data_IF_850982722963
#
_entry.id   IF_850982722963
#
_cell.length_a   1.000
_cell.length_b   1.000
_cell.length_c   1.000
_cell.angle_alpha   90.00
_cell.angle_beta   90.00
_cell.angle_gamma   90.00
#
_symmetry.space_group_name_H-M   'P 1'
#
loop_
_entity.id
_entity.type
_entity.pdbx_description
1 polymer ?
#
# COMPACT_ATOMS: atom_id res chain seq x y z
N UNK A 1 15.19 12.33 -18.43
CA UNK A 1 15.12 11.14 -17.95
C UNK A 1 13.47 10.92 -17.78
N UNK A 2 12.88 9.39 -17.42
CA UNK A 2 11.53 8.92 -17.04
C UNK A 2 11.49 8.13 -16.50
N UNK A 3 10.85 7.61 -15.34
CA UNK A 3 10.29 6.60 -14.53
C UNK A 3 10.48 5.42 -14.96
N UNK A 4 10.98 4.13 -15.14
CA UNK A 4 10.85 3.23 -16.02
C UNK A 4 9.08 2.11 -15.63
N UNK A 5 9.00 2.23 -13.99
CA UNK A 5 7.99 1.50 -13.48
C UNK A 5 7.13 2.26 -11.98
N UNK A 6 6.48 1.84 -11.54
CA UNK A 6 6.27 1.90 -9.89
C UNK A 6 6.83 0.42 -8.85
N UNK A 7 7.98 0.41 -8.32
CA UNK A 7 8.93 -0.22 -7.87
C UNK A 7 7.85 -1.37 -6.41
N UNK A 8 7.88 0.17 -5.66
CA UNK A 8 7.23 -0.40 -4.08
C UNK A 8 6.86 0.70 -3.12
N UNK A 9 6.01 0.60 -2.33
CA UNK A 9 5.49 1.09 -1.12
C UNK A 9 5.97 0.31 0.30
N UNK A 10 6.78 1.70 1.06
CA UNK A 10 7.23 1.03 2.07
C UNK A 10 6.86 1.39 3.29
N UNK A 11 6.06 0.52 4.67
CA UNK A 11 5.32 0.59 5.71
C UNK A 11 6.68 -0.21 7.13
N UNK A 12 6.12 0.99 7.68
CA UNK A 12 6.37 0.46 8.88
C UNK A 12 5.23 -0.24 9.95
N UNK A 13 5.74 -1.88 10.10
CA UNK A 13 4.90 -2.58 11.19
C UNK A 13 5.24 -3.04 12.63
N UNK A 14 4.65 -2.99 13.56
CA UNK A 14 5.19 -3.05 14.87
C UNK A 14 5.40 -4.85 14.97
N UNK A 15 5.44 -5.52 14.09
CA UNK A 15 5.78 -6.75 14.63
C UNK A 15 5.50 -7.40 12.73
N UNK A 16 7.40 -7.68 12.45
CA UNK A 16 7.83 -7.90 11.06
C UNK A 16 6.61 -9.98 11.11
N UNK A 17 7.09 -10.40 11.88
CA UNK A 17 6.54 -11.97 11.59
C UNK A 17 4.74 -11.88 11.40
N UNK A 18 4.04 -11.09 12.27
CA UNK A 18 2.70 -10.96 12.08
C UNK A 18 2.37 -10.05 10.89
N UNK A 19 2.77 -9.34 9.95
CA UNK A 19 2.96 -8.63 8.77
C UNK A 19 3.19 -9.41 7.71
N UNK A 20 3.73 -10.45 7.76
CA UNK A 20 4.54 -11.56 6.94
C UNK A 20 3.04 -12.19 6.98
N UNK A 21 2.53 -12.60 7.91
CA UNK A 21 1.51 -13.48 8.34
C UNK A 21 -0.14 -13.16 7.74
N UNK A 22 0.00 -11.61 8.09
CA UNK A 22 -1.73 -10.96 7.97
C UNK A 22 -1.85 -11.01 6.29
N UNK A 23 -0.11 -10.54 5.22
CA UNK A 23 -0.30 -10.36 4.52
C UNK A 23 -0.76 -11.56 3.34
N UNK A 24 0.04 -12.39 3.85
CA UNK A 24 -0.14 -13.81 3.17
C UNK A 24 -1.54 -14.71 3.31
N UNK A 25 -2.02 -14.27 4.69
CA UNK A 25 -3.36 -15.22 5.19
C UNK A 25 -4.20 -14.33 4.33
N UNK A 26 -4.35 -13.13 4.51
CA UNK A 26 -5.43 -12.10 3.96
C UNK A 26 -5.57 -11.99 2.36
N UNK A 27 -4.67 -12.01 1.67
CA UNK A 27 -4.28 -11.05 0.85
C UNK A 27 -3.64 -12.12 -0.34
N UNK A 28 -2.93 -13.35 0.42
CA UNK A 28 -2.29 -14.18 -0.61
C UNK A 28 -0.95 -13.11 -1.30
N UNK A 29 -0.25 -12.34 -0.25
CA UNK A 29 0.61 -11.78 -1.09
C UNK A 29 1.75 -12.60 -0.33
N UNK A 30 3.18 -13.14 -0.90
CA UNK A 30 4.17 -14.40 -0.05
C UNK A 30 5.37 -12.90 -0.30
N UNK A 31 5.87 -13.27 1.23
CA UNK A 31 7.08 -12.50 2.04
C UNK A 31 8.04 -13.49 0.31
N UNK A 32 9.06 -12.23 -0.57
CA UNK A 32 10.08 -12.99 -1.42
C UNK A 32 11.68 -12.59 -0.86
N UNK A 33 11.58 -11.55 0.19
CA UNK A 33 13.05 -11.77 0.61
C UNK A 33 13.14 -10.95 1.91
N UNK A 34 14.21 -10.98 2.39
CA UNK A 34 14.50 -10.33 3.95
C UNK A 34 15.56 -9.90 3.82
N UNK A 35 15.92 -8.54 4.37
CA UNK A 35 17.02 -8.02 5.29
C UNK A 35 17.02 -7.49 6.52
N UNK A 36 18.60 -7.71 7.27
CA UNK A 36 18.45 -7.09 8.41
C UNK A 36 19.30 -6.09 8.24
N UNK A 37 19.09 -4.77 8.58
CA UNK A 37 19.84 -3.69 8.48
C UNK A 37 20.43 -3.16 9.71
N UNK A 38 21.90 -3.62 10.31
CA UNK A 38 22.79 -3.11 11.43
C UNK A 38 22.74 -1.57 11.63
N UNK A 39 22.89 -1.08 12.81
CA UNK A 39 22.98 0.32 13.55
C UNK A 39 23.52 1.15 12.64
N UNK A 40 24.66 0.94 12.46
CA UNK A 40 25.98 2.23 11.56
C UNK A 40 24.46 2.57 10.04
N UNK A 41 24.40 2.04 9.89
CA UNK A 41 23.81 1.99 8.50
C UNK A 41 21.99 2.15 8.75
N UNK A 42 21.08 2.01 9.91
CA UNK A 42 19.51 2.51 10.23
C UNK A 42 20.00 4.06 10.78
N UNK A 43 21.08 4.23 11.47
CA UNK A 43 21.62 5.74 12.06
C UNK A 43 22.04 6.36 10.77
N UNK A 44 22.60 6.13 9.96
CA UNK A 44 23.12 7.30 8.85
C UNK A 44 21.76 7.37 7.30
N UNK A 45 21.21 6.33 7.09
CA UNK A 45 19.92 6.19 6.06
C UNK A 45 18.97 6.61 6.64
N UNK A 46 18.61 6.02 7.60
CA UNK A 46 17.00 6.61 8.20
C UNK A 46 16.99 7.41 9.45
N UNK A 47 18.10 7.93 9.74
CA UNK A 47 18.34 8.95 10.43
C UNK A 47 17.52 8.66 11.91
N UNK A 48 17.07 7.14 12.47
CA UNK A 48 16.92 6.78 13.60
C UNK A 48 17.81 7.14 14.83
N UNK A 49 17.28 8.32 15.39
CA UNK A 49 18.33 8.67 16.48
C UNK A 49 18.37 8.19 18.32
N UNK A 50 18.84 6.82 18.00
CA UNK A 50 19.07 5.71 18.93
C UNK A 50 20.45 5.33 19.58
N UNK A 51 21.01 4.65 20.83
CA UNK A 51 21.92 4.23 21.19
C UNK A 51 22.59 2.83 19.52
N UNK A 52 21.65 1.89 19.76
CA UNK A 52 22.07 0.49 19.04
C UNK A 52 20.72 0.22 17.97
N UNK A 53 19.84 1.21 17.20
CA UNK A 53 19.07 1.01 16.59
C UNK A 53 18.92 -0.02 15.14
N UNK A 54 18.23 -1.03 14.82
CA UNK A 54 18.03 -1.82 14.34
C UNK A 54 16.61 -1.94 13.69
N UNK A 55 16.70 -2.21 12.14
CA UNK A 55 15.60 -2.39 10.96
C UNK A 55 15.60 -3.78 10.54
N UNK A 56 14.49 -4.33 10.54
CA UNK A 56 14.45 -5.68 9.94
C UNK A 56 13.37 -5.49 8.64
N UNK A 57 13.85 -5.33 7.50
CA UNK A 57 12.99 -4.91 6.07
C UNK A 57 12.46 -6.33 5.50
N UNK A 58 11.40 -6.70 4.92
CA UNK A 58 10.77 -7.51 4.18
C UNK A 58 10.16 -6.96 2.29
N UNK A 59 10.30 -7.97 1.94
CA UNK A 59 9.67 -7.44 0.45
C UNK A 59 8.82 -8.29 0.53
N UNK A 60 7.39 -7.89 0.31
CA UNK A 60 6.09 -8.70 0.31
C UNK A 60 5.49 -8.62 -1.41
N UNK A 61 5.83 -9.67 -2.20
CA UNK A 61 5.11 -9.39 -3.38
C UNK A 61 3.93 -9.41 -3.55
N UNK A 62 3.42 -7.90 -4.27
CA UNK A 62 1.78 -8.47 -4.66
C UNK A 62 1.87 -8.46 -6.19
N UNK A 63 0.50 -9.19 -6.58
CA UNK A 63 0.28 -9.49 -7.91
C UNK A 63 0.02 -8.05 -8.87
N UNK A 64 1.03 -8.64 -10.01
CA UNK A 64 0.86 -7.09 -10.68
C UNK A 64 2.59 -6.41 -11.06
N UNK A 65 3.41 -6.87 -10.03
CA UNK A 65 5.10 -6.97 -10.24
C UNK A 65 5.35 -5.90 -8.78
N UNK A 66 4.49 -4.86 -8.10
CA UNK A 66 5.39 -4.16 -7.02
C UNK A 66 5.57 -4.86 -6.12
N UNK A 67 6.18 -4.27 -4.34
CA UNK A 67 6.32 -5.30 -3.45
C UNK A 67 5.92 -4.14 -2.07
N UNK A 68 5.10 -4.80 -1.50
CA UNK A 68 4.84 -3.77 -0.43
C UNK A 68 5.98 -4.19 0.46
N UNK A 69 7.11 -3.17 0.68
CA UNK A 69 8.02 -3.00 1.50
C UNK A 69 8.23 -2.98 2.79
N UNK A 70 8.31 -3.80 4.01
CA UNK A 70 7.69 -3.91 5.07
C UNK A 70 8.97 -3.60 5.97
N UNK A 71 8.90 -2.71 7.20
CA UNK A 71 9.84 -2.36 8.06
C UNK A 71 9.72 -2.53 9.33
N UNK A 72 10.21 -3.44 10.42
CA UNK A 72 10.62 -3.22 11.78
C UNK A 72 11.51 -2.87 12.36
N UNK A 73 11.28 -1.46 13.12
CA UNK A 73 12.57 -0.67 13.53
C UNK A 73 12.76 -1.23 14.82
N UNK A 74 13.41 -0.78 15.47
CA UNK A 74 14.18 -0.87 17.42
C UNK A 74 14.79 0.30 17.14
N UNK A 75 14.72 0.95 18.44
CA UNK A 75 13.17 1.30 19.11
C UNK A 75 12.16 1.73 18.20
N UNK A 76 10.74 1.20 18.52
CA UNK A 76 9.74 2.00 17.81
C UNK A 76 8.86 2.82 18.15
N UNK A 77 8.88 3.57 17.69
CA UNK A 77 7.66 4.58 17.75
C UNK A 77 6.50 4.75 17.69
N UNK A 78 5.45 5.55 18.49
CA UNK A 78 4.35 5.53 18.39
C UNK A 78 3.31 5.67 17.25
N UNK A 79 2.39 5.31 16.38
CA UNK A 79 1.77 5.35 15.29
C UNK A 79 1.06 6.64 15.24
N UNK A 80 1.91 6.97 13.78
CA UNK A 80 1.36 8.59 13.79
C UNK A 80 -0.17 8.18 13.11
N UNK A 81 -0.89 8.25 13.87
CA UNK A 81 -2.75 7.52 12.76
C UNK A 81 -3.20 9.24 13.10
N UNK A 82 -3.28 9.60 12.12
CA UNK A 82 -3.68 11.32 11.63
C UNK A 82 -4.99 11.20 10.64
N UNK A 83 -5.73 12.20 10.55
CA UNK A 83 -6.94 12.39 9.96
C UNK A 83 -6.54 12.26 8.06
N UNK A 84 -7.49 11.71 7.38
CA UNK A 84 -7.74 12.30 6.16
C UNK A 84 -6.78 13.49 5.79
N UNK A 85 -7.26 14.46 6.20
CA UNK A 85 -6.46 15.63 5.36
C UNK A 85 -5.33 16.24 6.00
N UNK A 86 -4.53 15.00 6.54
CA UNK A 86 -2.76 15.63 6.83
C UNK A 86 -2.46 15.79 5.32
N UNK A 87 -1.49 15.70 5.34
CA UNK A 87 -0.28 15.87 4.04
C UNK A 87 0.20 14.79 4.38
N UNK A 88 0.19 13.64 3.00
CA UNK A 88 1.50 12.63 3.35
C UNK A 88 0.84 11.18 2.75
N UNK A 89 1.17 10.10 2.68
CA UNK A 89 0.86 8.79 2.37
C UNK A 89 -0.69 8.53 3.41
N UNK A 90 -1.68 8.39 2.51
CA UNK A 90 -3.24 8.13 3.41
C UNK A 90 -2.85 6.78 3.39
N UNK A 91 -3.13 5.67 2.43
CA UNK A 91 -3.30 4.48 2.36
C UNK A 91 -2.57 3.58 0.70
N UNK A 92 -2.80 2.60 1.14
CA UNK A 92 -2.20 1.72 -0.52
C UNK A 92 -3.88 1.01 -0.11
N UNK A 93 -4.02 0.45 -2.09
CA UNK A 93 -4.37 0.31 -2.74
C UNK A 93 -4.50 -0.93 -3.14
N UNK A 94 -5.25 -2.17 -3.32
CA UNK A 94 -5.11 -3.12 -3.70
C UNK A 94 -6.45 -3.13 -4.85
N UNK A 95 -6.17 -3.76 -6.03
CA UNK A 95 -6.98 -4.00 -6.96
C UNK A 95 -8.07 -5.51 -6.83
N UNK A 96 -9.00 -5.69 -6.48
CA UNK A 96 -9.26 -6.83 -6.33
C UNK A 96 -10.57 -6.58 -7.50
N UNK A 97 -11.02 -8.13 -7.77
CA UNK A 97 -12.61 -8.26 -8.48
C UNK A 97 -14.14 -8.88 -7.12
N UNK A 98 -14.89 -8.03 -7.11
CA UNK A 98 -16.24 -8.10 -6.45
C UNK A 98 -15.65 -7.74 -5.17
N UNK A 99 -15.71 -6.37 -4.92
CA UNK A 99 -15.26 -5.56 -3.43
C UNK A 99 -16.08 -6.40 -2.15
N UNK A 100 -17.88 -6.49 -2.25
CA UNK A 100 -18.35 -7.70 -1.11
C UNK A 100 -18.46 -8.93 -1.34
N UNK A 101 -17.67 -9.72 -1.76
CA UNK A 101 -17.28 -10.83 -1.74
C UNK A 101 -15.87 -10.49 -0.61
N UNK A 102 -15.19 -9.47 -1.48
CA UNK A 102 -13.74 -9.25 -0.62
C UNK A 102 -14.23 -9.07 1.13
N UNK A 103 -15.12 -7.91 1.31
CA UNK A 103 -15.74 -7.62 2.66
C UNK A 103 -16.07 -8.37 3.29
N UNK A 104 -16.49 -9.52 2.52
CA UNK A 104 -17.47 -10.71 3.33
C UNK A 104 -16.10 -11.49 4.04
N UNK A 105 -15.16 -11.63 3.20
CA UNK A 105 -14.21 -12.47 3.47
C UNK A 105 -12.96 -12.14 4.25
N UNK A 106 -13.00 -10.81 4.58
CA UNK A 106 -12.34 -9.75 5.34
C UNK A 106 -12.83 -10.34 7.10
N UNK A 107 -14.32 -9.71 6.41
CA UNK A 107 -15.21 -10.04 7.75
C UNK A 107 -15.33 -11.19 8.53
N UNK A 108 -15.13 -12.10 7.78
CA UNK A 108 -15.22 -13.72 8.37
C UNK A 108 -13.60 -13.68 9.33
N UNK A 109 -12.47 -13.34 8.54
CA UNK A 109 -10.75 -13.32 9.17
C UNK A 109 -10.31 -12.19 9.82
N UNK A 110 -11.79 -11.28 10.16
CA UNK A 110 -11.55 -10.20 11.59
C UNK A 110 -10.69 -9.36 11.73
N UNK A 111 -10.67 -9.18 10.22
CA UNK A 111 -10.02 -7.96 10.01
C UNK A 111 -10.99 -7.23 10.13
N UNK A 112 -10.06 -5.56 10.40
CA UNK A 112 -11.27 -4.37 10.63
C UNK A 112 -11.35 -3.88 9.76
N UNK A 113 -13.09 -3.48 9.63
CA UNK A 113 -13.39 -2.90 8.27
C UNK A 113 -13.53 -1.28 8.85
N UNK A 114 -13.12 -0.34 8.18
CA UNK A 114 -13.85 1.23 8.09
C UNK A 114 -14.62 1.51 7.49
N UNK A 115 -14.79 0.86 6.26
CA UNK A 115 -16.13 1.34 5.36
C UNK A 115 -16.51 -0.18 4.61
N UNK A 116 -18.24 -0.20 4.48
CA UNK A 116 -18.70 -1.07 3.34
C UNK A 116 -18.22 -1.09 1.82
N UNK A 117 -18.33 -1.61 1.04
CA UNK A 117 -18.01 -1.28 -0.27
C UNK A 117 -19.37 -0.47 -0.77
N UNK A 118 -18.89 0.63 -1.43
CA UNK A 118 -19.45 1.57 -1.76
C UNK A 118 -19.16 1.85 -3.65
N UNK A 119 -19.76 2.55 -4.35
CA UNK A 119 -19.93 2.75 -5.20
C UNK A 119 -19.49 4.06 -5.58
N UNK A 120 -18.41 4.30 -6.18
CA UNK A 120 -17.86 5.53 -6.94
C UNK A 120 -18.82 6.44 -7.61
N UNK A 121 -18.77 8.09 -7.90
CA UNK A 121 -19.19 8.73 -9.09
C UNK A 121 -19.01 7.90 -10.32
N UNK A 122 -17.33 7.36 -10.48
CA UNK A 122 -16.94 6.78 -12.01
C UNK A 122 -17.43 5.57 -12.38
N UNK A 123 -18.31 4.72 -11.39
CA UNK A 123 -18.95 3.64 -10.95
C UNK A 123 -17.99 2.19 -10.72
N UNK A 124 -16.76 2.65 -10.63
CA UNK A 124 -16.10 1.67 -9.70
C UNK A 124 -16.44 1.38 -8.31
N UNK A 125 -16.31 -0.10 -7.61
CA UNK A 125 -16.11 -0.33 -6.24
C UNK A 125 -15.43 -0.47 -5.42
N UNK A 126 -15.43 0.29 -4.21
CA UNK A 126 -13.83 0.36 -3.07
C UNK A 126 -14.69 0.32 -1.68
N UNK A 127 -13.96 -0.22 -1.03
CA UNK A 127 -13.80 -0.06 0.59
C UNK A 127 -12.29 0.17 1.32
N UNK A 128 -12.67 0.29 2.72
CA UNK A 128 -11.58 0.26 3.38
C UNK A 128 -10.98 -0.35 4.52
N UNK A 129 -10.52 -1.00 4.80
CA UNK A 129 -10.04 -1.86 6.20
C UNK A 129 -8.53 -1.46 6.47
N UNK A 130 -8.40 -1.65 7.53
CA UNK A 130 -7.12 -1.66 8.54
C UNK A 130 -6.12 -2.63 8.24
N UNK A 131 -5.28 -3.04 8.55
CA UNK A 131 -3.82 -3.96 9.29
C UNK A 131 -3.96 -3.69 10.61
N UNK A 132 -3.35 -4.77 11.25
CA UNK A 132 -3.47 -5.01 12.53
C UNK A 132 -2.43 -3.90 13.13
N UNK A 133 -1.46 -2.83 12.39
CA UNK A 133 -1.37 -1.78 13.03
C UNK A 133 -1.65 -0.49 12.83
N UNK A 134 -3.05 -0.53 12.10
CA UNK A 134 -3.73 0.76 11.74
C UNK A 134 -3.69 0.91 10.61
N UNK A 135 -2.71 0.57 9.93
CA UNK A 135 -2.31 1.06 8.12
C UNK A 135 -3.97 0.91 7.24
N UNK A 136 -3.67 1.95 6.63
CA UNK A 136 -5.07 2.07 6.14
C UNK A 136 -4.69 1.47 4.63
N UNK A 137 -6.03 0.46 4.44
CA UNK A 137 -5.92 -0.42 2.97
C UNK A 137 -7.06 -0.47 2.12
N UNK A 138 -6.91 0.40 1.12
CA UNK A 138 -8.21 0.10 0.37
C UNK A 138 -8.02 -1.39 -0.83
N UNK A 139 -9.11 -1.72 -0.82
CA UNK A 139 -9.82 -2.54 -1.88
C UNK A 139 -11.05 -2.04 -3.14
N UNK A 140 -10.38 -1.81 -4.16
CA UNK A 140 -11.05 -1.22 -5.28
C UNK A 140 -10.92 -2.39 -6.03
N UNK A 141 -12.43 -2.50 -7.08
CA UNK A 141 -12.81 -2.97 -8.21
C UNK A 141 -12.99 -1.87 -9.29
N UNK A 142 -11.93 -1.84 -10.22
CA UNK A 142 -11.75 -1.23 -11.68
C UNK A 142 -12.53 -1.84 -12.47
N UNK A 143 -12.85 -2.81 -12.36
CA UNK A 143 -13.48 -3.63 -13.43
C UNK A 143 -13.15 -3.44 -14.90
N UNK A 144 -13.33 -2.93 -15.70
CA UNK A 144 -12.79 -2.75 -17.18
C UNK A 144 -12.26 -1.72 -17.26
N UNK A 145 -11.98 -0.55 -16.36
CA UNK A 145 -10.77 0.24 -16.34
C UNK A 145 -9.49 -0.49 -16.08
N UNK A 146 -9.74 -1.29 -15.37
CA UNK A 146 -8.53 -2.20 -14.60
C UNK A 146 -6.93 -2.36 -16.20
N UNK A 147 -8.39 -3.13 -17.02
CA UNK A 147 -7.34 -3.28 -18.31
C UNK A 147 -7.39 -1.73 -19.08
N UNK A 148 -8.43 -0.97 -19.23
CA UNK A 148 -7.97 0.36 -19.96
C UNK A 148 -6.38 0.92 -19.26
N UNK A 149 -6.76 1.16 -17.90
CA UNK A 149 -5.39 1.81 -17.37
C UNK A 149 -4.07 1.05 -17.53
N UNK A 150 -4.45 -0.27 -17.58
CA UNK A 150 -3.29 -1.13 -17.78
C UNK A 150 -2.36 -0.85 -19.09
N UNK A 151 -3.11 -0.97 -20.30
CA UNK A 151 -2.87 -1.22 -21.71
C UNK A 151 -2.70 0.16 -22.26
N UNK A 152 -3.71 1.10 -22.16
CA UNK A 152 -4.01 2.30 -22.66
C UNK A 152 -3.61 3.58 -21.46
N UNK A 153 -3.00 3.27 -20.56
CA UNK A 153 -3.15 4.12 -19.55
C UNK A 153 -1.50 5.32 -19.82
N UNK A 154 -0.62 4.82 -20.85
CA UNK A 154 0.43 6.00 -21.02
C UNK A 154 -0.12 7.24 -22.15
N UNK A 155 -0.69 6.40 -23.30
CA UNK A 155 -1.60 7.37 -24.01
C UNK A 155 -2.67 8.21 -23.36
N UNK A 156 -3.38 7.33 -22.99
CA UNK A 156 -4.69 8.24 -22.22
C UNK A 156 -4.14 9.50 -20.99
N UNK A 157 -3.06 9.35 -20.47
CA UNK A 157 -2.21 10.49 -20.17
C UNK A 157 -1.67 11.10 -20.56
N UNK A 158 -1.18 11.19 -21.98
CA UNK A 158 -0.59 12.03 -23.18
C UNK A 158 -1.81 12.86 -23.43
N UNK A 159 -2.93 12.13 -23.70
CA UNK A 159 -3.84 12.66 -24.65
C UNK A 159 -4.26 13.76 -23.46
N UNK A 160 -4.73 13.52 -21.96
CA UNK A 160 -5.40 14.10 -20.89
C UNK A 160 -4.68 15.38 -20.53
N UNK A 161 -3.45 15.10 -20.80
CA UNK A 161 -2.36 16.33 -20.18
C UNK A 161 -2.23 17.55 -21.08
N UNK A 162 -2.75 17.23 -22.34
CA UNK A 162 -2.73 18.15 -23.61
C UNK A 162 -4.25 18.32 -23.71
N UNK A 163 -5.19 18.31 -23.50
CA UNK A 163 -6.46 18.07 -23.25
C UNK A 163 -6.98 18.68 -21.85
N UNK A 164 -7.92 18.13 -21.31
CA UNK A 164 -8.91 17.81 -20.45
C UNK A 164 -8.15 18.26 -19.23
N UNK A 165 -7.08 18.24 -19.03
CA UNK A 165 -6.19 18.69 -17.88
C UNK A 165 -4.74 19.49 -18.07
N UNK A 166 -4.92 20.44 -19.42
CA UNK A 166 -3.86 20.80 -19.48
C UNK A 166 -3.60 22.23 -18.47
N UNK A 167 -4.80 22.57 -17.85
CA UNK A 167 -4.32 23.67 -16.76
C UNK A 167 -3.46 23.21 -15.31
N UNK A 168 -3.56 21.53 -15.53
CA UNK A 168 -2.89 21.64 -14.21
C UNK A 168 -1.12 21.44 -14.47
N UNK A 169 -0.64 21.55 -15.50
CA UNK A 169 0.55 21.41 -16.40
C UNK A 169 1.29 22.35 -16.84
N UNK A 170 2.08 23.10 -16.34
CA UNK A 170 3.17 24.39 -16.58
C UNK A 170 4.16 24.16 -17.69
#
# INVERSE_FOLDING_TARGET
MRVRDFSHTGITVSNFNRAVQFYWDVFGCPLVGVADTPSPRVKSFFGVAADAPSCKIGWIRVPGGATLEIFEFQPQQQPSAGPWNRVGLTHISFNVRNTQRWHDHLVAKGVEIVSKPEKSPRGHTFFFVKDFDGNLIELMDLGYMYHVLKWLGPLGGWIFRRGIYKNYYR
#
